data_IF_113264760097
#
_entry.id   IF_113264760097
#
_cell.length_a   1.000
_cell.length_b   1.000
_cell.length_c   1.000
_cell.angle_alpha   90.00
_cell.angle_beta   90.00
_cell.angle_gamma   90.00
#
_symmetry.space_group_name_H-M   'P 1'
#
loop_
_entity.id
_entity.type
_entity.pdbx_description
1 polymer ?
#
# COMPACT_ATOMS: atom_id res chain seq x y z
N UNK A 1 -1.34 7.93 10.08
CA UNK A 1 -2.08 7.89 11.32
C UNK A 1 -3.09 6.48 10.93
N UNK A 2 -3.40 5.36 12.23
CA UNK A 2 -4.30 4.55 12.21
C UNK A 2 -5.42 4.51 12.35
N UNK A 3 -6.53 3.91 11.87
CA UNK A 3 -8.06 4.28 11.78
C UNK A 3 -8.36 4.31 12.90
N UNK A 4 -7.98 3.99 14.09
CA UNK A 4 -8.38 4.70 15.45
C UNK A 4 -8.07 5.74 15.63
N UNK A 5 -7.01 6.65 14.67
CA UNK A 5 -6.76 7.62 14.95
C UNK A 5 -5.00 8.48 15.76
N UNK A 6 -4.61 6.89 15.90
CA UNK A 6 -3.35 7.17 16.69
C UNK A 6 -1.99 7.24 15.00
N UNK A 7 -0.46 7.38 15.98
CA UNK A 7 0.14 7.78 15.02
C UNK A 7 1.61 6.33 15.14
N UNK A 8 1.76 6.18 14.03
CA UNK A 8 2.83 5.39 13.73
C UNK A 8 4.18 6.11 12.65
N UNK A 9 5.18 5.45 13.01
CA UNK A 9 6.43 5.90 12.35
C UNK A 9 6.96 5.05 10.91
N UNK A 10 6.79 4.99 9.67
CA UNK A 10 6.97 3.95 8.86
C UNK A 10 8.09 2.84 9.11
N UNK A 11 8.95 3.43 9.65
CA UNK A 11 10.00 2.24 9.94
C UNK A 11 9.38 1.09 11.12
N UNK A 12 8.63 1.55 11.95
CA UNK A 12 7.84 0.80 12.82
C UNK A 12 6.43 0.02 12.22
N UNK A 13 6.35 0.44 11.44
CA UNK A 13 5.18 -0.23 10.30
C UNK A 13 5.87 -1.13 9.46
N UNK A 14 7.30 -1.01 9.18
CA UNK A 14 7.71 -2.14 8.15
C UNK A 14 8.43 -3.37 9.32
N UNK A 15 8.66 -3.27 10.45
CA UNK A 15 8.63 -3.94 11.43
C UNK A 15 7.58 -4.95 11.61
N UNK A 16 6.65 -4.28 12.06
CA UNK A 16 5.27 -5.22 12.21
C UNK A 16 5.33 -6.39 11.25
N UNK A 17 5.73 -6.18 9.92
CA UNK A 17 5.30 -7.07 8.50
C UNK A 17 6.30 -8.50 8.60
N UNK A 18 7.24 -8.35 9.20
CA UNK A 18 8.77 -9.05 9.12
C UNK A 18 8.22 -10.54 9.28
N UNK A 19 8.58 -11.24 8.31
CA UNK A 19 7.83 -12.52 8.62
C UNK A 19 6.93 -12.80 7.56
N UNK A 20 6.45 -11.97 6.88
CA UNK A 20 6.13 -12.40 5.84
C UNK A 20 6.07 -11.36 4.59
N UNK A 21 5.58 -11.98 3.22
CA UNK A 21 5.86 -11.05 2.31
C UNK A 21 5.27 -10.29 2.02
N UNK A 22 5.21 -8.69 1.86
CA UNK A 22 4.20 -8.07 1.82
C UNK A 22 4.20 -6.66 0.70
N UNK A 23 2.84 -6.67 0.04
CA UNK A 23 2.40 -5.38 -1.11
C UNK A 23 2.18 -4.78 0.11
N UNK A 24 3.11 -3.00 -0.21
CA UNK A 24 2.25 -1.63 0.17
C UNK A 24 1.36 -1.54 -0.58
N UNK A 25 0.08 -0.84 -0.91
CA UNK A 25 0.29 0.14 -1.97
C UNK A 25 -0.30 1.82 -1.14
N UNK A 26 0.23 2.29 -1.98
CA UNK A 26 0.25 3.84 -1.71
C UNK A 26 -1.15 4.67 -2.68
N UNK A 27 -2.13 4.93 -2.41
CA UNK A 27 -3.18 5.33 -3.20
C UNK A 27 -3.96 6.51 -2.17
N UNK A 28 -4.90 7.10 -2.93
CA UNK A 28 -5.79 8.15 -2.55
C UNK A 28 -7.32 7.70 -2.77
N UNK A 29 -8.12 8.31 -1.40
CA UNK A 29 -9.61 7.98 -2.31
C UNK A 29 -10.52 8.43 -3.28
N UNK A 30 -9.44 10.08 -3.84
CA UNK A 30 -9.89 10.32 -4.91
C UNK A 30 -9.46 10.29 -6.11
N UNK A 31 -8.00 9.23 -5.91
CA UNK A 31 -7.44 9.09 -7.12
C UNK A 31 -8.04 7.97 -8.01
N UNK A 32 -8.52 8.86 -9.36
CA UNK A 32 -9.05 7.48 -10.41
C UNK A 32 -8.42 6.14 -10.57
N UNK A 33 -7.02 6.35 -11.04
CA UNK A 33 -6.18 5.63 -11.29
C UNK A 33 -6.08 4.27 -10.46
N UNK A 34 -6.10 4.72 -9.00
CA UNK A 34 -6.20 3.98 -7.94
C UNK A 34 -7.44 3.19 -7.75
N UNK A 35 -8.77 3.62 -7.78
CA UNK A 35 -10.00 3.33 -7.62
C UNK A 35 -9.98 2.29 -9.09
N UNK A 36 -9.79 2.75 -10.26
CA UNK A 36 -9.78 1.77 -11.93
C UNK A 36 -8.40 0.14 -11.19
N UNK A 37 -7.84 0.26 -10.68
CA UNK A 37 -6.82 -0.41 -9.72
C UNK A 37 -7.53 -1.64 -9.52
N UNK A 38 -8.70 -1.29 -8.42
CA UNK A 38 -9.10 -1.88 -7.18
C UNK A 38 -9.53 -3.67 -7.34
N UNK A 39 -10.05 -3.80 -8.96
CA UNK A 39 -10.22 -5.12 -9.17
C UNK A 39 -9.29 -5.80 -9.07
N UNK A 40 -8.04 -5.31 -9.60
CA UNK A 40 -6.88 -5.83 -10.05
C UNK A 40 -6.05 -6.11 -8.61
N UNK A 41 -6.38 -5.87 -7.50
CA UNK A 41 -5.68 -5.61 -6.40
C UNK A 41 -6.13 -7.02 -5.62
N UNK A 42 -8.01 -6.72 -5.72
CA UNK A 42 -8.12 -8.16 -5.03
C UNK A 42 -8.19 -9.26 -5.52
N UNK A 43 -7.64 -9.09 -7.11
CA UNK A 43 -7.78 -10.67 -7.78
C UNK A 43 -6.18 -10.99 -7.17
N UNK A 44 -5.07 -10.35 -6.83
CA UNK A 44 -4.10 -10.39 -6.78
C UNK A 44 -3.76 -11.02 -5.03
N UNK A 45 -4.71 -9.99 -4.40
CA UNK A 45 -4.85 -11.00 -3.06
C UNK A 45 -5.43 -11.93 -2.65
N UNK A 46 -6.41 -12.45 -3.46
CA UNK A 46 -6.86 -13.90 -3.87
C UNK A 46 -5.90 -14.50 -4.43
N UNK A 47 -5.07 -14.70 -5.16
CA UNK A 47 -4.31 -15.55 -6.12
C UNK A 47 -2.72 -15.45 -4.55
N UNK A 48 -2.28 -14.64 -3.89
CA UNK A 48 -1.35 -14.51 -2.72
C UNK A 48 -1.97 -14.45 -1.76
N UNK A 49 -2.39 -15.73 -1.03
CA UNK A 49 -3.08 -15.44 0.64
C UNK A 49 -2.17 -15.34 1.42
N UNK A 50 -0.92 -15.50 1.27
CA UNK A 50 0.51 -15.78 2.20
C UNK A 50 0.80 -14.46 2.13
N UNK A 51 0.58 -13.27 1.27
CA UNK A 51 0.90 -11.96 1.10
C UNK A 51 0.03 -11.22 2.21
N UNK A 52 0.78 -10.55 3.06
CA UNK A 52 0.41 -8.89 3.90
C UNK A 52 0.16 -7.58 3.09
N UNK A 53 -0.76 -7.11 3.23
CA UNK A 53 -1.50 -6.00 2.44
C UNK A 53 -1.56 -4.64 2.91
N UNK A 54 -0.56 -3.51 2.90
CA UNK A 54 -0.57 -2.37 3.73
C UNK A 54 -0.74 -1.28 2.36
N UNK A 55 -2.31 -0.77 3.35
CA UNK A 55 -2.68 0.65 2.32
C UNK A 55 -1.99 1.69 3.04
N UNK A 56 -1.44 2.59 2.65
CA UNK A 56 -0.99 4.20 2.90
C UNK A 56 -1.53 5.18 2.21
N UNK A 57 -2.06 5.96 2.89
CA UNK A 57 -3.60 6.94 2.07
C UNK A 57 -2.86 8.35 2.22
N UNK A 58 -2.56 8.98 0.93
CA UNK A 58 -2.51 10.50 0.36
C UNK A 58 -3.94 11.08 0.75
N UNK A 59 -4.89 10.41 1.43
CA UNK A 59 -5.90 11.67 1.62
C UNK A 59 -5.51 12.85 2.42
N UNK A 60 -6.14 13.93 2.32
CA UNK A 60 -6.19 14.86 3.25
C UNK A 60 -6.82 15.30 4.74
N UNK A 61 -7.78 14.39 4.64
CA UNK A 61 -9.21 14.25 5.50
C UNK A 61 -8.98 12.65 6.25
N UNK A 62 -9.20 12.27 7.36
CA UNK A 62 -9.74 11.24 7.88
C UNK A 62 -10.81 10.56 7.89
N UNK A 63 -12.04 11.41 7.38
CA UNK A 63 -13.44 10.80 6.89
C UNK A 63 -13.45 10.60 5.60
N UNK A 64 -12.64 11.10 4.25
CA UNK A 64 -12.42 10.28 3.17
C UNK A 64 -11.47 9.42 3.14
N UNK A 65 -10.64 9.47 3.90
CA UNK A 65 -9.83 7.97 3.63
C UNK A 65 -10.54 6.89 4.56
N UNK A 66 -11.49 7.09 5.60
CA UNK A 66 -12.42 5.99 5.89
C UNK A 66 -13.49 5.75 5.28
N UNK A 67 -14.21 6.50 4.60
CA UNK A 67 -15.72 6.06 3.76
C UNK A 67 -14.75 5.69 2.23
N UNK A 68 -13.52 5.75 1.77
CA UNK A 68 -12.78 5.39 0.69
C UNK A 68 -12.88 3.90 1.31
N UNK A 69 -12.09 3.68 2.33
CA UNK A 69 -12.08 1.70 2.49
C UNK A 69 -12.99 0.97 2.86
N UNK A 70 -14.25 1.74 3.34
CA UNK A 70 -15.58 0.93 3.34
C UNK A 70 -16.39 1.39 1.87
N UNK A 71 -15.96 2.19 1.03
CA UNK A 71 -16.90 2.22 -0.12
C UNK A 71 -16.08 1.15 -0.91
N UNK A 72 -14.60 1.00 -0.85
CA UNK A 72 -13.90 0.01 -2.00
C UNK A 72 -13.59 -1.56 -1.26
N UNK A 73 -13.89 -1.31 0.12
CA UNK A 73 -14.15 -2.66 0.51
C UNK A 73 -12.50 -3.49 0.65
N UNK A 74 -11.42 -2.50 0.82
CA UNK A 74 -10.31 -2.94 1.00
C UNK A 74 -9.92 -3.84 2.45
N UNK A 75 -9.12 -4.88 1.86
CA UNK A 75 -8.75 -5.94 3.29
C UNK A 75 -7.62 -5.64 3.50
N UNK A 76 -7.15 -5.18 4.56
CA UNK A 76 -5.48 -4.97 4.69
C UNK A 76 -5.07 -4.23 6.05
N UNK A 77 -4.18 -3.93 6.34
CA UNK A 77 -3.52 -3.16 7.19
C UNK A 77 -3.79 -1.25 6.20
N UNK A 78 -4.41 -0.48 7.47
CA UNK A 78 -4.79 0.39 6.62
C UNK A 78 -4.07 1.86 7.71
N UNK A 79 -2.84 2.56 6.92
CA UNK A 79 -2.47 4.04 7.36
C UNK A 79 -2.95 5.36 6.62
N UNK A 80 -2.81 6.26 6.54
CA UNK A 80 -2.56 7.64 6.65
C UNK A 80 -1.33 8.31 6.58
N UNK A 81 -0.75 8.87 5.44
CA UNK A 81 0.33 9.68 5.94
C UNK A 81 -0.27 11.06 5.77
N UNK A 82 0.37 11.91 7.19
CA UNK A 82 -0.57 13.18 7.29
C UNK A 82 -0.25 14.10 6.41
N UNK A 83 1.30 14.19 5.89
CA UNK A 83 1.84 15.18 5.31
C UNK A 83 1.54 14.57 3.70
N UNK A 84 1.03 13.82 2.80
CA UNK A 84 0.48 14.22 1.96
C UNK A 84 2.17 13.61 0.61
N UNK A 85 1.83 13.37 0.05
CA UNK A 85 3.14 13.43 -1.45
C UNK A 85 4.54 14.07 -1.35
N UNK A 86 4.06 15.06 -0.65
CA UNK A 86 5.31 15.70 -0.50
C UNK A 86 5.87 15.90 0.85
N UNK A 87 5.56 15.11 1.99
CA UNK A 87 5.53 15.23 2.99
C UNK A 87 7.25 13.78 2.98
N UNK A 88 7.02 13.92 4.59
CA UNK A 88 7.88 13.13 5.27
C UNK A 88 8.22 11.29 4.65
N UNK A 89 7.15 10.67 4.65
CA UNK A 89 7.03 9.65 3.78
C UNK A 89 7.20 9.32 2.33
N UNK A 90 6.41 10.59 1.94
CA UNK A 90 6.13 10.54 0.33
C UNK A 90 7.62 11.21 -0.18
N UNK A 91 8.45 11.95 0.36
CA UNK A 91 10.07 12.22 0.35
C UNK A 91 10.74 10.61 0.23
N UNK A 92 10.36 9.83 1.49
CA UNK A 92 11.16 9.32 1.72
C UNK A 92 11.18 7.68 0.89
N UNK A 93 9.78 7.66 -0.01
CA UNK A 93 9.92 6.48 -1.08
C UNK A 93 10.21 7.43 -2.46
N UNK A 94 10.10 8.37 -2.58
CA UNK A 94 10.29 9.52 -3.66
C UNK A 94 9.12 9.35 -4.67
N UNK A 95 8.36 9.67 -3.73
CA UNK A 95 6.61 9.42 -4.80
C UNK A 95 6.51 10.76 -5.56
N UNK A 96 6.37 10.05 -6.93
CA UNK A 96 6.18 11.27 -8.26
C UNK A 96 4.31 10.85 -8.34
N UNK A 97 4.22 9.66 -8.32
CA UNK A 97 3.21 8.68 -8.87
C UNK A 97 2.03 8.14 -8.21
N UNK A 98 0.66 8.02 -7.66
CA UNK A 98 0.03 7.27 -7.06
C UNK A 98 -1.11 6.57 -8.12
N UNK A 99 -1.31 5.22 -8.12
CA UNK A 99 -0.67 4.09 -7.19
C UNK A 99 0.63 3.73 -7.27
N UNK A 100 1.37 3.79 -6.38
CA UNK A 100 2.62 2.91 -6.02
C UNK A 100 2.29 1.59 -5.37
N UNK A 101 3.03 0.54 -5.86
CA UNK A 101 3.27 -1.18 -5.37
C UNK A 101 4.99 -0.75 -5.00
N UNK A 102 4.75 -1.61 -3.57
CA UNK A 102 6.58 -1.81 -2.74
C UNK A 102 6.03 -2.93 -2.27
N UNK A 103 7.10 -3.84 -3.33
CA UNK A 103 7.34 -5.41 -1.62
C UNK A 103 8.21 -5.51 -1.06
N UNK A 104 8.26 -6.03 -0.21
CA UNK A 104 9.62 -6.31 0.65
C UNK A 104 9.07 -8.06 1.05
N UNK A 105 10.33 -8.35 0.92
CA UNK A 105 10.44 -10.26 1.14
C UNK A 105 10.02 -9.84 3.24
N UNK A 106 10.26 -11.37 3.45
CA UNK A 106 10.02 -11.80 4.81
C UNK A 106 10.88 -11.47 5.57
N UNK A 107 11.89 -10.59 5.29
CA UNK A 107 13.51 -10.34 6.06
C UNK A 107 12.83 -8.36 6.21
N UNK A 108 12.03 -8.03 5.37
CA UNK A 108 11.77 -7.02 5.30
C UNK A 108 12.53 -5.84 4.37
N UNK A 109 13.44 -6.40 3.51
CA UNK A 109 13.97 -5.88 2.13
C UNK A 109 13.19 -5.37 1.32
N UNK A 110 13.43 -4.14 0.63
CA UNK A 110 12.22 -4.26 -0.44
C UNK A 110 13.09 -4.71 -2.09
N UNK A 111 11.93 -5.60 -2.31
CA UNK A 111 12.51 -6.27 -3.65
C UNK A 111 11.64 -5.62 -4.69
N UNK A 112 10.83 -4.68 -4.86
CA UNK A 112 9.99 -4.26 -5.95
C UNK A 112 9.80 -2.30 -5.33
N UNK A 113 9.88 -1.60 -6.04
CA UNK A 113 10.21 -0.32 -5.60
C UNK A 113 8.72 0.97 -6.37
N UNK A 114 8.84 0.52 -7.45
CA UNK A 114 8.62 1.38 -8.27
C UNK A 114 7.29 0.92 -9.15
N UNK A 115 6.70 0.10 -9.03
CA UNK A 115 5.57 -0.52 -9.88
C UNK A 115 4.34 0.60 -9.54
N UNK A 116 3.49 0.34 -10.88
CA UNK A 116 2.34 1.37 -10.62
C UNK A 116 1.40 0.64 -11.29
N UNK A 117 0.05 0.84 -11.76
CA UNK A 117 -1.26 0.03 -11.60
C UNK A 117 -1.10 -0.54 -13.01
N UNK A 118 0.12 -0.44 -13.74
CA UNK A 118 0.17 -0.88 -15.20
C UNK A 118 1.12 -1.62 -14.99
N UNK A 119 1.69 -2.38 -13.69
CA UNK A 119 2.58 -3.13 -13.63
C UNK A 119 2.14 -4.71 -13.04
N UNK A 120 1.08 -4.84 -12.79
CA UNK A 120 0.28 -6.18 -12.44
C UNK A 120 0.91 -7.54 -12.32
N UNK A 121 1.86 -7.35 -14.06
CA UNK A 121 2.18 -8.77 -14.17
C UNK A 121 3.81 -8.82 -13.59
N UNK A 122 4.02 -7.51 -13.66
CA UNK A 122 5.66 -7.36 -12.59
C UNK A 122 5.69 -7.99 -11.48
N UNK A 123 4.24 -7.56 -10.39
CA UNK A 123 4.20 -7.36 -9.34
C UNK A 123 3.35 -8.88 -9.18
N UNK A 124 2.20 -9.87 -9.53
CA UNK A 124 2.60 -10.87 -9.88
C UNK A 124 3.75 -12.04 -9.50
N UNK A 125 4.68 -11.56 -10.89
CA UNK A 125 5.76 -12.20 -11.33
C UNK A 125 6.59 -12.03 -9.70
N UNK A 126 6.58 -11.14 -8.57
CA UNK A 126 7.65 -10.93 -8.22
C UNK A 126 7.14 -11.82 -6.91
N UNK A 127 5.66 -11.83 -6.76
CA UNK A 127 5.61 -12.38 -5.59
C UNK A 127 5.58 -13.87 -6.01
N UNK A 128 5.04 -14.08 -6.92
CA UNK A 128 5.63 -15.94 -7.29
C UNK A 128 6.93 -16.45 -6.91
N UNK A 129 7.97 -15.14 -7.28
CA UNK A 129 9.39 -16.01 -7.04
C UNK A 129 9.89 -15.69 -5.22
N UNK A 130 8.64 -15.35 -4.63
CA UNK A 130 9.44 -14.94 -3.23
C UNK A 130 8.55 -16.53 -2.34
N UNK A 131 7.82 -16.87 -3.11
CA UNK A 131 7.46 -18.28 -2.50
C UNK A 131 8.25 -19.19 -1.96
#
# INVERSE_FOLDING_TARGET
MTTNGGQIAFKDLLKNHKGKTTVIEVWASWCSDCVKAMPKVKELQANHPEVAFTFISMDKTADKWLAGIEKHELKGAHYMANDQMKGVFGQAIDLDWIPRYIILDKTGKIVLYRAIEKDFDLINETLNKLK
#
